data_IF_709786772122
#
_entry.id   IF_709786772122
#
_cell.length_a   1.000
_cell.length_b   1.000
_cell.length_c   1.000
_cell.angle_alpha   90.00
_cell.angle_beta   90.00
_cell.angle_gamma   90.00
#
_symmetry.space_group_name_H-M   'P 1'
#
loop_
_entity.id
_entity.type
_entity.pdbx_description
1 polymer ?
#
# COMPACT_ATOMS: atom_id res chain seq x y z
N UNK A 1 -4.18 14.38 -17.81
CA UNK A 1 -5.46 13.91 -16.99
C UNK A 1 -4.92 14.05 -15.40
N UNK A 2 -5.78 15.07 -14.35
CA UNK A 2 -5.81 14.95 -13.44
C UNK A 2 -6.32 13.71 -12.53
N UNK A 3 -5.78 12.69 -11.54
CA UNK A 3 -6.00 11.54 -11.09
C UNK A 3 -5.63 11.66 -9.36
N UNK A 4 -6.81 11.04 -8.38
CA UNK A 4 -6.46 11.03 -7.37
C UNK A 4 -6.28 9.59 -6.60
N UNK A 5 -5.14 9.73 -5.32
CA UNK A 5 -4.69 8.45 -4.99
C UNK A 5 -5.51 8.75 -3.43
N UNK A 6 -6.07 7.62 -2.93
CA UNK A 6 -6.41 8.12 -1.45
C UNK A 6 -5.78 6.54 -0.83
N UNK A 7 -4.93 6.31 0.14
CA UNK A 7 -4.79 5.30 1.24
C UNK A 7 -5.54 5.31 2.64
N UNK A 8 -6.62 4.86 2.80
CA UNK A 8 -6.74 4.83 4.06
C UNK A 8 -6.75 3.83 4.85
N UNK A 9 -6.09 3.87 6.44
CA UNK A 9 -5.52 2.58 7.43
C UNK A 9 -6.97 1.95 7.68
N UNK A 10 -7.33 1.19 7.51
CA UNK A 10 -8.08 0.13 7.97
C UNK A 10 -8.01 -0.63 9.35
N UNK A 11 -7.06 -1.32 9.71
CA UNK A 11 -6.94 -1.76 11.08
C UNK A 11 -5.68 -2.10 11.06
N UNK A 12 -5.18 -2.93 12.32
CA UNK A 12 -3.95 -3.49 12.63
C UNK A 12 -4.17 -5.29 12.21
N UNK A 13 -3.71 -5.44 11.95
CA UNK A 13 -3.45 -6.91 11.39
C UNK A 13 -2.67 -7.81 12.44
N UNK A 14 -1.66 -7.09 12.57
CA UNK A 14 -0.68 -7.75 13.85
C UNK A 14 0.13 -6.89 14.22
N UNK A 15 0.92 -7.09 15.27
CA UNK A 15 1.89 -6.12 16.13
C UNK A 15 2.84 -5.35 15.13
N UNK A 16 3.33 -6.08 14.32
CA UNK A 16 4.28 -5.81 12.47
C UNK A 16 3.39 -5.38 11.41
N UNK A 17 2.01 -5.49 11.11
CA UNK A 17 1.62 -5.56 9.98
C UNK A 17 -0.09 -4.66 10.25
N UNK A 18 -0.21 -3.87 8.87
CA UNK A 18 -1.17 -2.67 8.88
C UNK A 18 -1.84 -2.68 7.66
N UNK A 19 -3.39 -3.13 7.44
CA UNK A 19 -4.10 -3.14 6.69
C UNK A 19 -4.41 -1.34 5.93
N UNK A 20 -4.35 -1.63 4.84
CA UNK A 20 -4.44 -0.16 4.01
C UNK A 20 -5.97 -0.12 2.73
N UNK A 21 -7.27 0.45 2.93
CA UNK A 21 -7.71 0.60 1.39
C UNK A 21 -7.10 1.54 0.87
N UNK A 22 -7.22 0.69 -0.84
CA UNK A 22 -6.32 1.76 -1.46
C UNK A 22 -7.80 2.24 -2.89
N UNK A 23 -7.79 3.72 -2.82
CA UNK A 23 -8.47 3.88 -3.64
C UNK A 23 -7.78 5.30 -4.93
N UNK A 24 -8.34 5.35 -5.97
CA UNK A 24 -8.15 5.89 -7.30
C UNK A 24 -9.09 6.35 -7.82
N UNK A 25 -9.34 7.54 -7.66
CA UNK A 25 -10.73 8.19 -8.27
C UNK A 25 -11.71 8.01 -7.54
N UNK A 26 -11.63 7.95 -6.17
CA UNK A 26 -12.59 7.61 -5.16
C UNK A 26 -12.99 6.36 -5.49
N UNK A 27 -12.30 5.07 -6.21
CA UNK A 27 -12.71 4.06 -6.65
C UNK A 27 -12.03 2.96 -5.82
N UNK A 28 -12.58 2.05 -4.88
CA UNK A 28 -11.55 0.96 -4.60
C UNK A 28 -10.58 0.12 -5.09
N UNK A 29 -9.74 0.26 -5.56
CA UNK A 29 -8.62 -0.83 -6.85
C UNK A 29 -8.41 -1.93 -5.84
N UNK A 30 -7.89 -1.91 -4.50
CA UNK A 30 -7.63 -2.72 -3.75
C UNK A 30 -7.75 -2.73 -2.36
N UNK A 31 -6.82 -3.79 -1.38
CA UNK A 31 -6.30 -3.69 0.02
C UNK A 31 -4.77 -4.02 -0.28
N UNK A 32 -4.14 -3.39 0.67
CA UNK A 32 -2.44 -3.33 1.03
C UNK A 32 -2.17 -3.45 2.50
N UNK A 33 -1.15 -4.35 2.62
CA UNK A 33 -0.99 -4.57 3.47
C UNK A 33 0.69 -4.37 3.70
N UNK A 34 1.02 -3.65 4.69
CA UNK A 34 2.29 -2.84 5.14
C UNK A 34 2.47 -4.01 6.43
N UNK A 35 3.41 -4.91 5.96
CA UNK A 35 4.10 -5.59 6.59
C UNK A 35 5.60 -4.98 7.20
N UNK A 36 5.99 -4.30 8.30
CA UNK A 36 7.00 -3.99 8.91
C UNK A 36 8.19 -5.11 9.52
N UNK A 37 7.99 -6.07 9.47
CA UNK A 37 9.10 -7.42 10.14
C UNK A 37 9.47 -7.84 8.95
N UNK A 38 8.59 -8.32 7.82
CA UNK A 38 8.31 -9.02 6.46
C UNK A 38 9.03 -7.76 5.44
N UNK A 39 9.49 -6.18 6.07
CA UNK A 39 9.84 -5.05 5.34
C UNK A 39 9.62 -5.10 4.09
N UNK A 40 8.16 -5.12 3.67
CA UNK A 40 7.32 -5.26 2.26
C UNK A 40 5.71 -4.55 2.51
N UNK A 41 5.50 -4.32 1.03
CA UNK A 41 4.07 -3.87 0.76
C UNK A 41 3.35 -5.39 -0.17
N UNK A 42 2.52 -5.43 0.41
CA UNK A 42 1.32 -7.07 -0.59
C UNK A 42 -0.05 -6.47 -0.97
N UNK A 43 -0.26 -6.24 -1.38
CA UNK A 43 -1.77 -6.91 -1.97
C UNK A 43 -2.53 -7.61 -0.71
N UNK A 44 -3.44 -7.19 -0.30
CA UNK A 44 -4.58 -8.47 0.27
C UNK A 44 -6.01 -8.11 0.19
N UNK A 45 -6.50 -9.09 0.88
CA UNK A 45 -8.22 -9.13 0.82
C UNK A 45 -8.30 -8.34 1.89
N UNK A 46 -9.74 -8.52 1.83
CA UNK A 46 -10.29 -6.94 2.96
C UNK A 46 -9.89 -8.21 4.55
N UNK A 47 -9.42 -9.02 4.43
CA UNK A 47 -9.27 -9.56 5.74
C UNK A 47 -8.15 -8.98 6.23
N UNK A 48 -7.26 -8.40 5.25
CA UNK A 48 -5.65 -8.54 5.73
C UNK A 48 -4.85 -9.66 5.15
N UNK A 49 -5.03 -10.71 4.77
CA UNK A 49 -4.47 -11.92 4.32
C UNK A 49 -3.91 -11.48 2.35
N UNK A 50 -2.49 -12.02 2.75
CA UNK A 50 -1.51 -11.16 1.45
C UNK A 50 -2.55 -11.92 0.23
N UNK A 51 -2.89 -11.49 -1.10
CA UNK A 51 -3.32 -12.19 -2.11
C UNK A 51 -2.06 -12.26 -2.79
N UNK A 52 -1.95 -13.36 -3.90
CA UNK A 52 -1.15 -13.38 -5.05
C UNK A 52 0.66 -13.35 -4.03
N UNK A 53 1.70 -13.09 -5.31
CA UNK A 53 2.65 -13.10 -5.34
C UNK A 53 3.59 -11.79 -5.36
N UNK A 54 2.42 -11.18 -5.62
CA UNK A 54 3.36 -9.42 -5.85
C UNK A 54 3.54 -8.83 -4.38
N UNK A 55 4.50 -8.18 -4.42
CA UNK A 55 5.02 -7.35 -3.24
C UNK A 55 6.29 -6.33 -3.96
N UNK A 56 6.04 -5.41 -2.65
CA UNK A 56 7.14 -4.37 -2.93
C UNK A 56 8.02 -4.61 -1.59
N UNK A 57 8.92 -4.60 -1.89
CA UNK A 57 10.33 -4.11 -0.79
C UNK A 57 10.97 -2.81 -0.27
N UNK A 58 10.36 -2.86 1.29
CA UNK A 58 10.73 -1.61 1.65
C UNK A 58 11.58 -1.18 2.00
N UNK A 59 12.59 -1.68 1.81
CA UNK A 59 14.32 -1.76 2.02
C UNK A 59 14.93 -0.76 0.62
N UNK A 60 14.92 -1.40 -0.32
CA UNK A 60 14.90 -1.09 -1.77
C UNK A 60 14.54 -0.44 -2.38
N UNK A 61 12.93 -0.81 -2.74
CA UNK A 61 11.54 0.00 -3.25
C UNK A 61 11.47 -1.14 -4.64
N UNK A 62 12.30 -2.27 -4.41
CA UNK A 62 12.40 -3.34 -5.23
C UNK A 62 10.57 -3.71 -5.63
N UNK A 63 10.19 -4.03 -6.45
CA UNK A 63 9.08 -4.96 -7.07
C UNK A 63 9.36 -6.59 -7.05
N UNK A 64 8.72 -7.12 -6.80
CA UNK A 64 8.66 -8.37 -7.50
C UNK A 64 6.96 -8.94 -7.75
N UNK A 65 6.82 -9.09 -9.21
CA UNK A 65 5.48 -9.38 -9.97
C UNK A 65 5.54 -10.22 -10.92
N UNK A 66 5.15 -10.98 -11.63
CA UNK A 66 5.13 -11.73 -12.90
C UNK A 66 4.48 -10.80 -13.80
N UNK A 67 3.87 -10.16 -13.50
CA UNK A 67 3.06 -8.56 -14.14
C UNK A 67 3.11 -7.40 -13.50
N UNK A 68 3.45 -6.39 -13.83
CA UNK A 68 3.77 -5.33 -13.15
C UNK A 68 2.41 -4.15 -13.99
N UNK A 69 1.74 -5.00 -12.97
CA UNK A 69 0.27 -3.76 -12.83
C UNK A 69 0.73 -2.29 -12.25
N UNK A 70 0.32 -1.37 -12.69
CA UNK A 70 0.96 -0.20 -12.39
C UNK A 70 0.65 0.54 -11.24
N UNK A 71 -0.95 0.48 -11.15
CA UNK A 71 -1.50 1.01 -9.88
C UNK A 71 -1.13 0.62 -9.00
N UNK A 72 -1.00 -1.00 -8.26
CA UNK A 72 -0.15 -1.49 -7.69
C UNK A 72 1.80 -1.02 -6.96
N UNK A 73 1.72 -0.60 -8.17
CA UNK A 73 3.60 0.06 -7.83
C UNK A 73 3.21 1.06 -7.80
N UNK A 74 2.39 2.18 -8.25
CA UNK A 74 1.68 3.47 -7.81
C UNK A 74 1.58 3.71 -5.93
N UNK A 75 0.77 2.60 -5.67
CA UNK A 75 0.26 2.84 -4.81
C UNK A 75 0.93 2.42 -3.33
N UNK A 76 1.59 1.12 -3.41
CA UNK A 76 2.46 0.29 -2.61
C UNK A 76 4.13 1.57 -2.31
N UNK A 77 4.70 2.45 -3.64
CA UNK A 77 5.54 3.12 -3.46
C UNK A 77 4.98 4.16 -2.75
N UNK A 78 3.34 4.64 -2.83
CA UNK A 78 3.16 5.91 -2.25
C UNK A 78 2.99 5.16 -0.27
N UNK A 79 2.53 4.18 -0.22
CA UNK A 79 2.77 3.88 0.94
C UNK A 79 3.76 3.55 1.29
N UNK A 80 4.70 2.84 1.02
CA UNK A 80 6.23 2.97 1.25
C UNK A 80 7.22 4.09 1.69
N UNK A 81 6.62 5.47 0.81
CA UNK A 81 7.15 6.36 0.94
C UNK A 81 6.91 7.07 2.24
N UNK A 82 5.29 7.06 2.58
CA UNK A 82 5.19 7.22 4.11
C UNK A 82 5.42 7.08 5.37
N UNK A 83 5.23 5.74 4.74
CA UNK A 83 5.85 4.47 6.28
C UNK A 83 7.44 4.84 6.44
N UNK A 84 8.24 5.38 4.98
CA UNK A 84 9.56 5.98 6.02
C UNK A 84 9.50 6.80 6.77
N UNK A 85 8.61 7.93 6.51
CA UNK A 85 8.64 9.43 7.40
C UNK A 85 8.20 8.70 8.79
N UNK A 86 9.40 9.76 9.31
CA UNK A 86 9.22 9.49 10.63
C UNK A 86 7.69 10.25 11.92
N UNK A 87 7.20 9.23 12.32
CA UNK A 87 5.43 9.88 13.29
C UNK A 87 4.74 8.43 12.84
N UNK A 88 3.63 8.77 13.31
CA UNK A 88 2.72 7.51 13.74
C UNK A 88 2.00 7.72 12.18
N UNK A 89 1.71 6.22 11.71
CA UNK A 89 1.04 5.89 10.39
C UNK A 89 0.01 6.77 10.01
N UNK A 90 -0.34 8.22 9.27
CA UNK A 90 -1.34 8.46 8.95
C UNK A 90 -2.48 7.65 8.78
N UNK A 91 -3.51 8.19 9.34
CA UNK A 91 -4.83 7.18 9.41
C UNK A 91 -5.37 7.29 7.55
N UNK A 92 -4.58 8.60 6.97
CA UNK A 92 -5.11 8.84 5.63
C UNK A 92 -4.12 9.47 4.92
N UNK A 93 -4.03 8.95 3.36
CA UNK A 93 -3.15 9.45 2.41
C UNK A 93 -3.49 10.30 1.80
N UNK A 94 -3.35 11.39 0.78
CA UNK A 94 -3.97 11.81 -0.40
C UNK A 94 -2.93 12.29 -1.28
N UNK A 95 -2.88 11.67 -2.21
CA UNK A 95 -2.23 12.54 -3.46
C UNK A 95 -3.27 12.51 -4.84
N UNK A 96 -2.85 14.23 -5.39
CA UNK A 96 -3.33 14.59 -6.87
C UNK A 96 -2.16 14.36 -7.80
N UNK A 97 -2.40 14.00 -8.44
CA UNK A 97 -1.62 13.94 -9.46
C UNK A 97 -1.93 15.11 -10.31
N UNK A 98 -1.43 16.11 -11.46
CA UNK A 98 -2.17 16.83 -12.38
C UNK A 98 -1.58 17.33 -13.23
#
# INVERSE_FOLDING_TARGET
MAFSLRLTFVRRVSSSAFLFRAEVDDEVVLYLLLDREAGSVRPADVDGRPVGMRRLDLNDGTFHSVNADQDFVLLASHLAAQWRKPGSPQREVRKYFG
#
